data_IF_681468920015
#
_entry.id   IF_681468920015
#
_cell.length_a   1.000
_cell.length_b   1.000
_cell.length_c   1.000
_cell.angle_alpha   90.00
_cell.angle_beta   90.00
_cell.angle_gamma   90.00
#
_symmetry.space_group_name_H-M   'P 1'
#
loop_
_entity.id
_entity.type
_entity.pdbx_description
1 polymer ?
#
# COMPACT_ATOMS: atom_id res chain seq x y z
N UNK A 1 -1.13 21.79 9.43
CA UNK A 1 -2.02 20.74 8.88
C UNK A 1 -2.49 20.90 7.65
N UNK A 2 -2.88 19.69 7.27
CA UNK A 2 -3.40 19.84 5.95
C UNK A 2 -3.76 18.43 5.56
N UNK A 3 -5.12 18.21 4.54
CA UNK A 3 -5.30 17.15 4.28
C UNK A 3 -4.50 16.30 3.66
N UNK A 4 -4.65 15.17 3.70
CA UNK A 4 -3.75 14.29 2.99
C UNK A 4 -4.53 14.03 2.11
N UNK A 5 -3.14 13.68 0.71
CA UNK A 5 -3.38 13.28 -0.54
C UNK A 5 -1.97 12.63 -1.20
N UNK A 6 -2.51 12.00 -2.13
CA UNK A 6 -1.43 11.04 -3.02
C UNK A 6 -0.89 12.35 -3.90
N UNK A 7 0.79 12.12 -3.45
CA UNK A 7 1.41 13.00 -4.84
C UNK A 7 2.24 11.98 -5.76
N UNK A 8 1.45 10.57 -5.38
CA UNK A 8 2.03 9.43 -6.55
C UNK A 8 0.62 8.23 -6.09
N UNK A 9 0.26 7.92 -7.04
CA UNK A 9 -1.10 6.92 -7.29
C UNK A 9 -0.05 5.91 -6.70
N UNK A 10 -1.25 4.61 -6.42
CA UNK A 10 -0.33 3.36 -5.82
C UNK A 10 -0.14 2.57 -7.20
N UNK A 11 1.09 1.99 -7.19
CA UNK A 11 1.89 1.34 -7.78
C UNK A 11 1.73 0.18 -7.84
N UNK A 12 2.17 -1.26 -8.89
CA UNK A 12 1.92 -2.67 -8.46
C UNK A 12 3.11 -2.75 -9.52
N UNK A 13 4.27 -3.47 -8.50
CA UNK A 13 5.60 -4.39 -8.87
C UNK A 13 5.78 -5.62 -8.20
N UNK A 14 5.48 -6.64 -9.29
CA UNK A 14 5.90 -7.93 -9.10
C UNK A 14 7.53 -8.43 -9.13
N UNK A 15 7.89 -8.88 -7.62
CA UNK A 15 9.02 -9.34 -7.91
C UNK A 15 9.77 -10.92 -8.12
N UNK A 16 10.75 -10.97 -8.52
CA UNK A 16 11.51 -12.03 -8.65
C UNK A 16 11.25 -13.56 -7.71
N UNK A 17 11.63 -12.93 -6.27
CA UNK A 17 10.49 -14.31 -5.46
C UNK A 17 8.96 -14.49 -5.34
N UNK A 18 8.62 -14.02 -6.29
CA UNK A 18 6.75 -14.37 -6.44
C UNK A 18 6.00 -12.88 -5.48
N UNK A 19 6.92 -12.54 -4.44
CA UNK A 19 6.42 -11.07 -3.78
C UNK A 19 5.60 -10.25 -4.47
N UNK A 20 4.70 -9.39 -4.17
CA UNK A 20 4.04 -8.24 -4.51
C UNK A 20 4.01 -7.05 -4.08
N UNK A 21 4.45 -5.72 -4.55
CA UNK A 21 5.13 -4.69 -3.75
C UNK A 21 3.88 -3.38 -4.41
N UNK A 22 3.43 -2.92 -3.61
CA UNK A 22 2.15 -1.62 -3.85
C UNK A 22 3.15 -0.95 -2.87
N UNK A 23 3.19 0.26 -3.59
CA UNK A 23 3.90 1.75 -3.15
C UNK A 23 3.21 2.88 -3.55
N UNK A 24 2.66 3.91 -2.76
CA UNK A 24 2.22 4.79 -2.88
C UNK A 24 3.01 6.52 -2.31
N UNK A 25 2.74 7.45 -2.97
CA UNK A 25 3.43 8.86 -2.27
C UNK A 25 2.44 9.46 -1.78
N UNK A 26 2.57 10.08 -0.32
CA UNK A 26 1.57 10.90 -0.07
C UNK A 26 2.28 11.68 0.90
N UNK A 27 1.05 12.75 1.03
CA UNK A 27 1.69 14.43 1.83
C UNK A 27 0.62 14.32 2.68
N UNK A 28 0.95 15.06 3.66
CA UNK A 28 -0.51 15.25 4.85
C UNK A 28 0.54 15.37 6.41
N UNK A 29 -0.55 16.40 7.01
CA UNK A 29 -0.40 16.50 8.14
C UNK A 29 -1.07 17.03 9.08
N UNK A 30 -1.83 15.87 10.43
CA UNK A 30 -0.82 15.31 11.00
C UNK A 30 -0.61 14.24 9.96
N UNK A 31 0.26 12.88 10.18
CA UNK A 31 0.79 11.84 9.78
C UNK A 31 -0.77 10.90 9.17
N UNK A 32 -0.35 10.61 7.77
CA UNK A 32 -1.96 9.78 7.43
C UNK A 32 -1.65 8.60 7.84
N UNK A 33 -2.89 8.29 8.33
CA UNK A 33 -2.94 6.69 8.91
C UNK A 33 -3.46 6.13 6.96
N UNK A 34 -2.54 4.62 6.57
CA UNK A 34 -2.95 4.12 4.78
C UNK A 34 -3.34 2.71 5.50
N UNK A 35 -4.60 2.59 4.98
CA UNK A 35 -4.86 0.97 5.21
C UNK A 35 -4.98 0.61 3.49
N UNK A 36 -4.81 -1.03 3.50
CA UNK A 36 -4.57 -1.51 1.69
C UNK A 36 -6.03 -2.55 2.24
N UNK A 37 -6.59 -2.52 1.05
CA UNK A 37 -7.44 -3.46 0.77
C UNK A 37 -7.66 -4.31 -0.42
N UNK A 38 -8.00 -5.42 -0.50
CA UNK A 38 -7.78 -6.62 -1.57
C UNK A 38 -9.38 -7.14 -1.80
N UNK A 39 -10.44 -6.68 -2.25
CA UNK A 39 -11.76 -7.58 -2.49
C UNK A 39 -12.50 -7.08 -1.41
N UNK A 40 -12.64 -5.77 -0.71
CA UNK A 40 -13.14 -5.27 0.14
C UNK A 40 -12.85 -5.50 1.62
N UNK A 41 -10.98 -6.56 1.75
CA UNK A 41 -11.16 -7.39 2.87
C UNK A 41 -9.44 -6.43 3.19
N UNK A 42 -9.49 -5.60 4.39
CA UNK A 42 -8.47 -5.41 4.77
C UNK A 42 -6.91 -5.98 4.66
N UNK A 43 -5.89 -5.20 4.52
CA UNK A 43 -4.88 -6.34 4.33
C UNK A 43 -3.71 -6.00 5.72
N UNK A 44 -4.05 -6.86 6.56
CA UNK A 44 -3.59 -6.53 7.91
C UNK A 44 -2.98 -7.81 8.66
N UNK A 45 -3.20 -8.83 7.99
CA UNK A 45 -2.66 -10.18 8.30
C UNK A 45 -0.78 -10.31 8.24
N UNK A 46 -0.74 -11.17 8.43
CA UNK A 46 0.95 -11.60 8.64
C UNK A 46 1.77 -11.77 7.67
N UNK A 47 1.18 -12.11 6.45
CA UNK A 47 1.50 -12.03 5.34
C UNK A 47 1.49 -10.76 4.55
N UNK A 48 0.94 -9.87 4.74
CA UNK A 48 1.40 -8.43 4.39
C UNK A 48 2.14 -7.60 5.15
N UNK A 49 3.44 -6.92 5.15
CA UNK A 49 4.16 -6.03 5.40
C UNK A 49 4.16 -4.58 5.14
N UNK A 50 3.41 -3.96 5.94
CA UNK A 50 3.59 -2.09 5.23
C UNK A 50 4.97 -1.89 6.16
N UNK A 51 5.26 -1.07 5.33
CA UNK A 51 6.23 0.17 5.35
C UNK A 51 6.34 1.18 5.25
N UNK A 52 6.21 2.57 6.11
CA UNK A 52 6.38 4.01 5.93
C UNK A 52 7.35 4.07 6.07
N UNK A 53 7.76 5.33 5.38
CA UNK A 53 9.03 6.01 4.97
C UNK A 53 8.84 7.44 5.04
N UNK A 54 8.87 8.03 6.16
CA UNK A 54 9.19 9.97 5.99
C UNK A 54 10.07 10.45 5.76
N UNK A 55 10.22 11.24 4.70
CA UNK A 55 10.77 12.21 3.70
C UNK A 55 10.31 13.63 3.51
N UNK A 56 10.79 14.27 4.42
CA UNK A 56 10.41 16.07 4.07
C UNK A 56 8.95 16.55 3.78
N UNK A 57 7.99 16.21 4.56
CA UNK A 57 6.65 16.29 4.42
C UNK A 57 5.84 15.25 3.55
N UNK A 58 6.56 14.32 2.91
CA UNK A 58 6.10 12.81 2.47
C UNK A 58 6.35 11.97 2.82
N UNK A 59 4.92 11.15 2.78
CA UNK A 59 5.22 9.73 3.38
C UNK A 59 5.76 8.39 2.21
N UNK A 60 6.49 8.04 1.85
CA UNK A 60 6.52 6.66 0.85
C UNK A 60 5.97 5.61 1.63
N UNK A 61 4.77 4.73 1.53
CA UNK A 61 4.28 3.43 2.15
C UNK A 61 4.53 2.64 0.64
N UNK A 62 4.88 1.68 1.44
CA UNK A 62 5.24 0.11 0.70
C UNK A 62 4.27 -0.80 1.36
N UNK A 63 3.77 -1.61 0.67
CA UNK A 63 2.95 -2.69 0.93
C UNK A 63 3.54 -4.16 0.36
N UNK A 64 3.99 -4.92 0.80
CA UNK A 64 4.68 -6.11 0.74
C UNK A 64 3.98 -7.37 0.68
N UNK A 65 2.66 -7.87 0.19
CA UNK A 65 2.71 -9.33 -0.09
C UNK A 65 2.90 -10.47 -0.48
N UNK A 66 3.72 -11.38 0.31
CA UNK A 66 4.08 -12.53 0.44
C UNK A 66 3.11 -13.75 -0.28
N UNK A 67 3.47 -13.94 -1.63
CA UNK A 67 2.80 -15.04 -2.09
C UNK A 67 3.02 -16.35 -2.14
N UNK A 68 1.78 -17.15 -1.44
CA UNK A 68 2.10 -18.44 -1.63
C UNK A 68 1.86 -18.96 -3.07
N UNK A 69 2.39 -20.04 -4.18
CA UNK A 69 2.70 -20.11 -5.21
C UNK A 69 1.21 -20.36 -6.63
N UNK A 70 0.22 -20.37 -5.64
CA UNK A 70 -0.94 -21.23 -6.22
C UNK A 70 -2.21 -19.82 -6.92
N UNK A 71 -1.85 -18.81 -6.86
CA UNK A 71 -2.56 -17.73 -7.22
C UNK A 71 -2.40 -16.70 -8.35
N UNK A 72 -0.94 -16.81 -8.33
CA UNK A 72 -0.18 -16.20 -10.06
C UNK A 72 -0.98 -15.51 -10.75
N UNK A 73 -2.24 -15.77 -11.00
CA UNK A 73 -3.14 -15.41 -12.22
C UNK A 73 -4.08 -14.62 -11.42
N UNK A 74 -4.53 -14.34 -10.20
CA UNK A 74 -5.31 -13.74 -9.90
C UNK A 74 -5.26 -12.64 -9.41
N UNK A 75 -3.74 -12.12 -9.77
CA UNK A 75 -3.25 -10.80 -8.85
C UNK A 75 -3.13 -9.20 -9.92
N UNK A 76 -3.42 -9.53 -11.10
CA UNK A 76 -3.75 -8.98 -12.38
C UNK A 76 -5.18 -7.86 -12.20
N UNK A 77 -6.54 -8.62 -11.45
CA UNK A 77 -7.27 -7.99 -10.34
C UNK A 77 -7.41 -7.98 -9.49
N UNK A 78 -6.39 -7.53 -8.98
CA UNK A 78 -6.37 -6.63 -7.36
C UNK A 78 -6.65 -5.00 -8.05
N UNK A 79 -8.17 -4.94 -7.52
CA UNK A 79 -8.33 -3.12 -7.18
C UNK A 79 -7.85 -3.23 -5.87
N UNK A 80 -6.73 -3.43 -5.45
CA UNK A 80 -6.56 -2.61 -3.95
C UNK A 80 -6.03 -1.13 -4.33
N UNK A 81 -7.23 -1.06 -2.97
CA UNK A 81 -7.45 0.76 -2.97
C UNK A 81 -7.00 1.12 -1.79
N UNK A 82 -6.45 2.77 -1.34
CA UNK A 82 -6.10 3.07 -0.42
C UNK A 82 -7.01 3.58 0.54
N UNK A 83 -7.07 3.68 1.92
CA UNK A 83 -8.00 4.62 2.71
C UNK A 83 -6.53 5.44 3.37
N UNK A 84 -7.25 6.99 3.09
CA UNK A 84 -6.28 7.79 3.73
C UNK A 84 -7.14 8.73 4.95
N UNK A 85 -6.82 8.53 6.10
CA UNK A 85 -7.96 9.22 7.13
C UNK A 85 -6.93 10.19 7.11
N UNK A 86 -7.78 11.25 7.90
CA UNK A 86 -7.20 12.62 8.61
C UNK A 86 -7.44 11.96 10.51
N UNK A 87 -6.46 12.33 10.91
CA UNK A 87 -6.05 12.21 12.05
C UNK A 87 -6.79 13.26 13.08
#
# INVERSE_FOLDING_TARGET
MYPPFFDAPPSLLRKPDGSVLFECICSGSPQPKIQWFFKDKELNDDRHVQKIKKSVGKWTVTMIMKFTANLGPYVTDCYCYIVMHLV
#
